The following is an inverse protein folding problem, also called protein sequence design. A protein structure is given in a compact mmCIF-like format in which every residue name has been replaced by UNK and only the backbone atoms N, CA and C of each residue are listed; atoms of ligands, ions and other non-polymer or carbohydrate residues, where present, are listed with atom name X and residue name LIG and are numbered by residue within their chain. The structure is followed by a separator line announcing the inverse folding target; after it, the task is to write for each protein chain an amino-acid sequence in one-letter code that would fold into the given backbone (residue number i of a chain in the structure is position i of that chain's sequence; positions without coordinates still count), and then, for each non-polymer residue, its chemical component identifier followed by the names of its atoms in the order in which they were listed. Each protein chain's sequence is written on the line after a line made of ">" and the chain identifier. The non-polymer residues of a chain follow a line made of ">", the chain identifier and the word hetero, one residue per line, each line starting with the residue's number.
data_IF_479042041673
#
_entry.id   IF_479042041673
#
_cell.length_a   1.000
_cell.length_b   1.000
_cell.length_c   1.000
_cell.angle_alpha   90.00
_cell.angle_beta   90.00
_cell.angle_gamma   90.00
#
_symmetry.space_group_name_H-M   'P 1'
#
loop_
_entity.id
_entity.type
_entity.pdbx_description
1 polymer ?
#
# COMPACT_ATOMS: atom_id res chain seq x y z
N UNK A 1 7.08 -6.71 -14.20
CA UNK A 1 7.44 -7.42 -15.32
C UNK A 1 8.37 -8.97 -14.67
N UNK A 2 8.80 -9.55 -13.51
CA UNK A 2 9.30 -10.02 -13.26
C UNK A 2 7.45 -11.53 -13.07
N UNK A 3 6.40 -10.76 -12.43
CA UNK A 3 5.37 -11.16 -13.10
C UNK A 3 4.81 -11.96 -14.30
N UNK A 4 5.14 -11.40 -15.27
CA UNK A 4 4.84 -12.03 -16.41
C UNK A 4 3.88 -11.11 -16.83
N UNK A 5 3.98 -9.48 -16.65
CA UNK A 5 3.03 -8.56 -16.95
C UNK A 5 4.22 -7.34 -17.59
N UNK A 6 3.23 -6.43 -18.02
CA UNK A 6 3.97 -5.21 -18.73
C UNK A 6 3.96 -3.93 -17.37
N UNK A 7 4.71 -3.56 -17.48
CA UNK A 7 4.94 -2.54 -16.19
C UNK A 7 5.23 -0.83 -16.76
N UNK A 8 4.05 -0.35 -15.97
CA UNK A 8 4.66 1.56 -16.15
C UNK A 8 4.94 1.82 -14.58
N UNK A 9 5.57 3.14 -14.79
CA UNK A 9 5.47 3.36 -13.82
C UNK A 9 5.29 5.09 -13.83
N UNK A 10 4.67 5.94 -12.69
CA UNK A 10 4.26 7.08 -12.62
C UNK A 10 5.51 7.47 -10.68
N UNK A 11 6.79 8.32 -11.37
CA UNK A 11 7.30 8.60 -10.33
C UNK A 11 6.50 9.79 -9.29
N UNK A 12 6.40 9.57 -8.14
CA UNK A 12 5.88 10.57 -6.94
C UNK A 12 6.87 11.09 -6.17
N UNK A 13 8.25 10.70 -6.09
CA UNK A 13 9.17 11.03 -5.41
C UNK A 13 10.85 10.68 -6.09
N UNK A 14 11.79 11.53 -6.30
CA UNK A 14 13.10 11.01 -6.31
C UNK A 14 14.02 10.70 -5.28
N UNK A 15 13.99 9.68 -4.42
CA UNK A 15 15.04 9.25 -3.63
C UNK A 15 16.79 9.61 -3.99
N UNK A 16 17.62 10.23 -3.17
CA UNK A 16 18.77 9.96 -3.09
C UNK A 16 18.93 8.90 -1.80
N UNK A 17 19.24 7.83 -1.99
CA UNK A 17 18.95 6.35 -0.94
C UNK A 17 20.22 5.41 -1.51
N UNK A 18 21.01 4.55 -0.64
CA UNK A 18 21.58 3.36 -0.64
C UNK A 18 21.07 2.75 0.91
N UNK A 19 21.41 1.53 0.83
CA UNK A 19 21.54 0.55 2.08
C UNK A 19 21.53 0.84 3.50
N UNK A 20 22.56 1.84 3.58
CA UNK A 20 22.44 2.84 5.03
C UNK A 20 21.04 3.62 5.46
N UNK A 21 20.22 4.44 4.33
CA UNK A 21 19.53 5.75 4.49
C UNK A 21 19.09 6.43 3.05
N UNK A 22 17.98 7.25 3.58
CA UNK A 22 17.77 8.11 2.88
C UNK A 22 18.67 9.31 2.87
N UNK A 23 18.98 9.80 1.80
CA UNK A 23 20.03 11.19 2.18
C UNK A 23 19.80 12.75 1.29
N UNK A 24 18.55 12.63 0.52
CA UNK A 24 17.30 13.41 -0.15
C UNK A 24 16.35 12.76 -0.65
N UNK A 25 15.40 14.24 -0.67
CA UNK A 25 14.26 13.63 -1.63
C UNK A 25 13.63 14.72 -2.13
N UNK A 26 13.25 14.34 -3.53
CA UNK A 26 12.75 15.27 -4.37
C UNK A 26 11.82 14.94 -4.92
N UNK A 27 10.32 15.48 -4.27
CA UNK A 27 9.28 15.43 -4.57
C UNK A 27 9.01 16.03 -5.67
N UNK A 28 8.07 15.65 -6.88
CA UNK A 28 6.97 15.57 -8.14
C UNK A 28 6.06 16.85 -7.67
N UNK A 29 5.90 17.90 -9.01
CA UNK A 29 4.47 18.55 -8.39
C UNK A 29 3.62 17.94 -8.50
N UNK A 30 2.47 18.10 -8.26
CA UNK A 30 0.74 17.43 -8.37
C UNK A 30 0.55 17.57 -9.59
N UNK A 31 0.49 18.43 -10.22
CA UNK A 31 0.55 18.72 -11.91
C UNK A 31 1.36 18.12 -12.55
N UNK A 32 2.53 18.68 -12.47
CA UNK A 32 3.47 16.73 -13.18
C UNK A 32 3.39 15.35 -13.06
N UNK A 33 2.58 14.79 -11.81
CA UNK A 33 2.30 13.46 -11.19
C UNK A 33 1.18 13.17 -12.06
N UNK A 34 -0.30 14.38 -11.74
CA UNK A 34 -1.08 14.05 -13.12
C UNK A 34 -0.76 13.66 -14.63
N UNK A 35 0.02 14.65 -15.35
CA UNK A 35 0.52 14.44 -16.67
C UNK A 35 1.24 13.07 -16.73
N UNK A 36 2.14 12.79 -15.65
CA UNK A 36 2.53 11.22 -15.76
C UNK A 36 1.33 10.29 -15.85
N UNK A 37 0.52 10.14 -14.71
CA UNK A 37 -0.47 9.34 -14.87
C UNK A 37 -1.64 9.70 -16.64
N UNK A 38 -1.58 10.87 -16.68
CA UNK A 38 -2.22 11.36 -17.75
C UNK A 38 -1.54 10.50 -19.38
N UNK A 39 -0.49 10.51 -19.09
CA UNK A 39 0.00 9.92 -20.78
C UNK A 39 0.14 8.66 -20.32
N UNK A 40 0.30 7.70 -19.37
CA UNK A 40 0.01 6.30 -19.14
C UNK A 40 -1.51 5.80 -19.54
N UNK A 41 -2.34 6.73 -18.38
CA UNK A 41 -3.98 6.10 -18.71
C UNK A 41 -3.93 6.32 -20.19
N UNK A 42 -3.93 7.42 -21.12
CA UNK A 42 -3.96 7.37 -22.66
C UNK A 42 -3.74 6.74 -24.01
N UNK A 43 -2.38 6.04 -23.38
CA UNK A 43 -1.53 5.74 -24.13
C UNK A 43 -1.78 3.98 -24.05
N UNK A 44 -1.71 2.98 -23.08
CA UNK A 44 -1.91 2.51 -22.67
C UNK A 44 -2.41 1.73 -20.90
N UNK A 45 -4.02 1.65 -20.96
CA UNK A 45 -4.61 1.72 -19.97
C UNK A 45 -4.12 0.30 -18.88
N UNK A 46 -4.02 0.52 -17.62
CA UNK A 46 -3.43 0.13 -17.00
C UNK A 46 -4.94 -1.10 -16.67
N UNK A 47 -4.18 -2.72 -16.93
CA UNK A 47 -5.47 -3.65 -16.05
C UNK A 47 -5.42 -3.16 -14.60
N UNK A 48 -4.73 -2.82 -13.72
CA UNK A 48 -4.40 -3.19 -12.49
C UNK A 48 -3.17 -1.84 -12.23
N UNK A 49 -3.31 -1.40 -11.06
CA UNK A 49 -2.30 -0.02 -10.14
C UNK A 49 -1.89 -0.09 -8.75
N UNK A 50 -0.82 -0.18 -9.27
CA UNK A 50 0.00 -0.55 -7.21
C UNK A 50 0.14 0.80 -7.09
N UNK A 51 0.19 1.44 -5.84
CA UNK A 51 0.39 2.57 -5.45
C UNK A 51 1.21 2.17 -3.71
N UNK A 52 2.91 3.12 -3.98
CA UNK A 52 3.32 2.84 -2.74
C UNK A 52 3.31 3.73 -2.16
N UNK A 53 4.46 4.27 -1.82
CA UNK A 53 5.33 5.56 -1.04
C UNK A 53 4.87 6.83 -1.76
N UNK A 54 3.77 7.65 -1.06
CA UNK A 54 3.18 9.32 -1.72
C UNK A 54 3.89 9.74 -0.33
N UNK A 55 4.79 10.90 -0.69
CA UNK A 55 5.10 11.81 0.17
C UNK A 55 4.19 13.06 0.81
N UNK A 56 3.21 13.03 0.47
CA UNK A 56 2.46 14.24 0.02
C UNK A 56 1.13 14.11 0.19
N UNK A 57 0.58 15.15 1.18
CA UNK A 57 -1.68 14.89 0.69
C UNK A 57 -1.72 15.54 -0.68
N UNK A 58 -1.01 16.15 -1.02
CA UNK A 58 -1.46 16.95 -2.79
C UNK A 58 -1.13 16.01 -3.38
N UNK A 59 -0.06 15.37 -3.53
CA UNK A 59 0.05 14.19 -4.17
C UNK A 59 -0.81 12.65 -4.35
N UNK A 60 -1.22 12.63 -2.82
CA UNK A 60 -2.23 11.79 -2.63
C UNK A 60 -3.55 11.97 -3.62
N UNK A 61 -3.85 13.58 -3.06
CA UNK A 61 -4.88 13.93 -3.55
C UNK A 61 -5.21 13.77 -5.56
N UNK A 62 -3.81 14.56 -6.11
CA UNK A 62 -3.86 13.86 -7.84
C UNK A 62 -3.74 12.79 -7.81
N UNK A 63 -3.43 11.68 -7.39
CA UNK A 63 -3.75 10.64 -7.18
C UNK A 63 -5.60 10.02 -7.37
N UNK A 64 -5.15 10.09 -6.53
CA UNK A 64 -7.13 9.73 -6.10
C UNK A 64 -8.06 10.49 -7.01
N UNK A 65 -7.88 11.73 -7.40
CA UNK A 65 -8.60 12.22 -8.67
C UNK A 65 -8.40 11.71 -9.83
N UNK A 66 -7.25 11.66 -10.32
CA UNK A 66 -6.82 10.90 -11.65
C UNK A 66 -7.56 9.58 -11.69
N UNK A 67 -6.98 8.68 -10.39
CA UNK A 67 -8.39 7.52 -10.71
C UNK A 67 -9.12 7.01 -10.99
N UNK A 68 -9.79 8.28 -10.16
CA UNK A 68 -11.53 8.41 -10.39
C UNK A 68 -11.35 8.68 -11.73
N UNK A 69 -11.22 9.84 -12.15
CA UNK A 69 -11.24 10.46 -13.99
C UNK A 69 -11.10 9.14 -14.70
N UNK A 70 -10.42 8.30 -14.48
CA UNK A 70 -10.13 7.19 -15.48
C UNK A 70 -10.85 6.00 -15.19
N UNK A 71 -11.41 5.79 -13.94
CA UNK A 71 -12.09 4.80 -13.55
C UNK A 71 -11.27 3.35 -13.50
N UNK A 72 -10.06 3.82 -12.79
CA UNK A 72 -9.20 2.82 -12.79
C UNK A 72 -9.61 2.01 -11.53
N UNK A 73 -9.32 0.57 -12.39
CA UNK A 73 -9.77 -0.70 -11.84
C UNK A 73 -8.68 -1.53 -11.00
N UNK A 74 -8.79 -2.49 -10.09
CA UNK A 74 -7.47 -3.15 -9.55
C UNK A 74 -6.42 -2.52 -8.50
N UNK A 75 -7.05 -1.28 -8.08
CA UNK A 75 -5.99 -0.82 -7.43
C UNK A 75 -5.46 -1.09 -5.79
N UNK A 76 -4.56 -1.26 -5.79
CA UNK A 76 -3.42 -1.92 -4.72
C UNK A 76 -2.92 -1.03 -4.19
N UNK A 77 -3.03 -0.51 -2.62
CA UNK A 77 -2.53 0.15 -2.24
C UNK A 77 -1.20 -0.12 -0.74
N UNK A 78 -0.28 -0.10 -1.03
CA UNK A 78 0.68 -0.31 0.03
C UNK A 78 0.89 1.11 1.11
N UNK A 79 -0.03 1.61 1.65
CA UNK A 79 -0.24 2.31 2.81
C UNK A 79 1.49 2.24 3.52
N UNK A 80 2.55 3.09 2.87
CA UNK A 80 3.65 2.88 3.51
C UNK A 80 3.68 4.78 4.37
N UNK A 81 3.23 4.68 5.53
CA UNK A 81 3.13 5.58 6.30
C UNK A 81 4.45 5.42 7.27
N UNK A 82 5.06 4.99 7.57
CA UNK A 82 6.15 4.13 9.01
C UNK A 82 7.57 3.76 8.15
N UNK A 83 8.54 4.52 8.53
CA UNK A 83 9.99 3.67 7.81
C UNK A 83 10.15 2.46 8.86
N UNK A 84 11.26 1.70 8.38
CA UNK A 84 11.03 0.32 8.78
C UNK A 84 12.23 0.71 10.38
N UNK A 85 12.72 2.12 10.83
CA UNK A 85 13.05 2.99 11.64
C UNK A 85 12.20 3.36 12.51
N UNK A 86 11.50 2.96 12.49
CA UNK A 86 10.16 3.58 13.40
C UNK A 86 9.53 5.16 12.94
N UNK A 87 10.43 6.03 12.06
CA UNK A 87 10.11 7.19 11.87
C UNK A 87 8.87 7.33 11.03
N UNK A 88 8.12 8.07 11.51
CA UNK A 88 6.74 8.51 10.77
C UNK A 88 7.94 9.24 9.32
N UNK A 89 6.78 8.51 8.26
CA UNK A 89 7.26 9.52 6.47
C UNK A 89 5.96 10.05 6.17
N UNK A 90 4.67 9.99 6.42
CA UNK A 90 3.70 10.58 6.00
C UNK A 90 3.14 11.79 7.73
N UNK A 91 3.09 13.02 6.85
CA UNK A 91 2.31 13.73 8.14
C UNK A 91 0.85 14.02 8.66
N UNK A 92 0.36 13.89 9.70
CA UNK A 92 -0.70 13.90 10.02
C UNK A 92 -1.73 13.76 9.37
N UNK A 93 -2.08 15.30 8.48
CA UNK A 93 -2.47 15.33 7.73
C UNK A 93 -2.68 14.80 6.34
N UNK A 94 -1.31 14.26 6.08
CA UNK A 94 -1.56 13.43 4.90
C UNK A 94 -1.96 11.80 5.15
N UNK A 95 -2.23 11.70 6.42
CA UNK A 95 -2.41 10.23 6.91
C UNK A 95 -4.19 10.37 6.72
N UNK A 96 -4.77 11.43 7.01
CA UNK A 96 -6.05 11.70 6.81
C UNK A 96 -6.76 11.79 5.56
N UNK A 97 -5.78 12.40 5.00
CA UNK A 97 -5.95 12.48 3.18
C UNK A 97 -6.27 11.26 2.50
N UNK A 98 -5.01 10.49 2.90
CA UNK A 98 -4.65 8.83 2.50
C UNK A 98 -6.21 7.90 3.08
N UNK A 99 -6.43 8.05 4.05
CA UNK A 99 -7.75 7.77 4.71
C UNK A 99 -9.03 7.91 4.17
N UNK A 100 -9.22 9.06 3.66
CA UNK A 100 -10.43 9.61 3.19
C UNK A 100 -10.64 9.81 1.39
N UNK A 101 -9.11 10.18 0.81
CA UNK A 101 -9.73 9.80 -0.60
C UNK A 101 -9.17 8.86 -1.53
N UNK A 102 -7.90 8.08 -0.89
CA UNK A 102 -7.12 7.19 -1.52
C UNK A 102 -8.01 5.74 -0.95
N UNK A 103 -7.44 5.02 0.19
CA UNK A 103 -8.00 3.90 0.84
C UNK A 103 -9.50 3.20 0.06
N UNK A 104 -10.35 4.05 0.40
CA UNK A 104 -12.24 3.77 -0.47
C UNK A 104 -12.04 3.51 -1.72
N UNK A 105 -10.98 3.78 -2.62
CA UNK A 105 -10.50 3.64 -4.02
C UNK A 105 -9.47 2.04 -4.17
N UNK A 106 -9.82 1.38 -2.97
CA UNK A 106 -8.60 0.32 -3.05
C UNK A 106 -9.20 -0.84 -3.12
N UNK A 107 -8.92 -1.87 -3.65
CA UNK A 107 -9.66 -3.11 -3.72
C UNK A 107 -9.13 -4.06 -2.78
N UNK A 108 -7.19 -3.90 -2.54
CA UNK A 108 -6.81 -4.48 -1.73
C UNK A 108 -5.56 -3.31 -0.85
N UNK A 109 -5.69 -3.47 0.21
CA UNK A 109 -4.50 -2.55 0.90
C UNK A 109 -4.00 -3.49 1.44
N UNK A 110 -2.84 -2.98 1.98
CA UNK A 110 -1.46 -3.94 2.26
C UNK A 110 -0.92 -3.69 3.64
N UNK A 111 -1.38 -2.81 4.62
CA UNK A 111 -1.12 -2.65 5.57
C UNK A 111 0.39 -3.52 6.68
N UNK A 112 1.37 -3.06 7.12
CA UNK A 112 2.16 -4.02 8.41
C UNK A 112 1.16 -3.77 9.82
N UNK A 113 1.71 -4.14 10.67
CA UNK A 113 1.33 -3.83 11.96
C UNK A 113 1.02 -2.71 12.25
N UNK A 114 2.34 -1.78 12.74
CA UNK A 114 2.40 -0.13 12.68
C UNK A 114 1.61 0.94 12.01
N UNK A 115 1.38 0.16 10.79
CA UNK A 115 0.27 0.73 9.37
C UNK A 115 -0.93 0.49 10.17
N UNK A 116 -1.16 -0.51 10.29
CA UNK A 116 -2.76 -0.98 10.77
C UNK A 116 -3.03 -0.51 11.92
N UNK A 117 -2.59 -0.26 13.11
CA UNK A 117 -2.23 0.21 14.19
C UNK A 117 -2.68 2.16 13.96
N UNK A 118 -2.05 2.71 12.99
CA UNK A 118 -2.38 3.64 12.49
C UNK A 118 -3.76 3.76 12.23
N UNK A 119 -3.94 3.50 11.46
CA UNK A 119 -5.70 2.55 10.53
C UNK A 119 -6.46 3.01 11.60
N UNK A 120 -6.01 1.77 12.47
CA UNK A 120 -7.44 1.77 13.47
C UNK A 120 -7.28 1.97 14.21
N UNK A 121 -6.42 3.05 15.02
CA UNK A 121 -6.41 3.73 16.14
C UNK A 121 -6.15 3.49 17.34
N UNK A 122 -5.93 2.10 17.55
CA UNK A 122 -5.36 1.40 18.30
C UNK A 122 -4.21 0.20 18.30
N UNK A 123 -3.57 -0.31 19.35
CA UNK A 123 -2.19 -1.29 19.64
C UNK A 123 -3.20 -2.26 19.28
N UNK A 124 -1.73 -3.33 18.65
CA UNK A 124 -2.45 -4.60 18.17
C UNK A 124 -1.30 -5.74 18.71
N UNK A 125 -1.77 -6.48 20.13
CA UNK A 125 -0.67 -7.27 20.58
C UNK A 125 -1.26 -8.24 20.75
N UNK A 126 -1.93 -9.03 19.78
CA UNK A 126 -2.23 -10.24 19.90
C UNK A 126 -3.06 -10.54 18.25
N UNK A 127 -3.09 -11.76 17.83
CA UNK A 127 -3.14 -12.76 16.75
C UNK A 127 -4.74 -12.01 16.57
N UNK A 128 -5.62 -12.02 17.26
CA UNK A 128 -7.36 -11.70 17.76
C UNK A 128 -7.24 -10.59 17.04
N UNK A 129 -6.72 -9.65 18.08
CA UNK A 129 -6.37 -7.75 17.75
C UNK A 129 -6.36 -7.84 16.76
N UNK A 130 -5.19 -8.32 15.94
CA UNK A 130 -5.05 -8.47 14.17
C UNK A 130 -5.86 -8.49 13.36
N UNK A 131 -6.54 -9.43 13.69
CA UNK A 131 -7.81 -9.99 12.90
C UNK A 131 -9.03 -9.26 13.02
N UNK A 132 -8.98 -8.74 14.34
CA UNK A 132 -10.12 -7.39 14.30
C UNK A 132 -9.54 -6.69 14.10
N UNK A 133 -9.03 -5.89 13.97
CA UNK A 133 -8.23 -4.90 13.08
C UNK A 133 -8.54 -4.57 11.46
N UNK A 134 -8.05 -6.04 11.11
CA UNK A 134 -8.32 -6.37 9.52
C UNK A 134 -9.92 -6.03 9.26
N UNK A 135 -11.02 -7.02 10.19
CA UNK A 135 -12.28 -6.53 9.74
C UNK A 135 -12.73 -5.26 9.82
N UNK A 136 -12.24 -4.68 10.81
CA UNK A 136 -13.07 -3.37 11.10
C UNK A 136 -11.90 -2.10 10.14
N UNK A 137 -10.81 -2.42 9.67
CA UNK A 137 -10.59 -1.35 8.47
C UNK A 137 -11.35 -1.85 7.41
N UNK A 138 -11.07 -3.12 6.92
CA UNK A 138 -12.13 -4.02 5.64
C UNK A 138 -13.13 -3.01 5.75
N UNK A 139 -14.38 -2.88 6.64
CA UNK A 139 -15.79 -2.51 6.86
C UNK A 139 -15.63 -1.13 7.12
N UNK A 140 -14.80 -0.24 7.11
CA UNK A 140 -14.27 1.14 7.30
C UNK A 140 -14.43 1.62 5.80
N UNK A 141 -13.07 0.76 4.76
CA UNK A 141 -12.57 1.71 3.81
C UNK A 141 -13.56 0.89 2.33
N UNK A 142 -14.28 -0.40 2.83
CA UNK A 142 -14.74 -0.95 1.34
C UNK A 142 -13.77 -1.53 0.76
N UNK A 143 -13.09 -1.93 1.28
CA UNK A 143 -11.66 -2.53 0.81
C UNK A 143 -11.10 -3.89 0.88
N UNK A 144 -10.20 -5.21 0.77
CA UNK A 144 -9.94 -6.20 1.31
C UNK A 144 -8.75 -5.72 1.81
N UNK A 145 -7.96 -6.39 3.17
CA UNK A 145 -7.34 -5.95 4.12
C UNK A 145 -6.15 -6.47 4.21
N UNK A 146 -5.04 -6.83 3.75
CA UNK A 146 -4.06 -8.14 3.86
C UNK A 146 -3.26 -7.16 4.82
N UNK A 147 -3.30 -7.26 6.30
CA UNK A 147 -2.46 -6.99 7.57
C UNK A 147 -1.14 -7.97 7.48
N UNK A 148 -0.07 -7.50 6.96
CA UNK A 148 1.37 -8.29 7.04
C UNK A 148 1.56 -8.25 8.87
N UNK A 149 2.09 -9.22 9.25
CA UNK A 149 2.42 -10.18 10.17
C UNK A 149 4.17 -9.89 10.27
N UNK A 150 4.52 -10.02 11.19
CA UNK A 150 6.55 -10.06 11.17
C UNK A 150 7.20 -8.82 12.02
N UNK A 151 6.00 -7.78 12.39
CA UNK A 151 6.57 -7.14 13.59
C UNK A 151 5.96 -7.43 15.08
N UNK A 152 6.94 -8.27 15.72
CA UNK A 152 7.17 -8.73 16.90
C UNK A 152 5.75 -9.67 17.56
N UNK A 153 4.83 -9.81 17.07
CA UNK A 153 3.73 -10.58 18.03
C UNK A 153 4.16 -12.32 17.03
N UNK A 154 4.34 -12.97 17.70
CA UNK A 154 4.74 -14.25 17.25
C UNK A 154 4.63 -14.97 15.90
N UNK A 155 5.60 -15.10 15.12
CA UNK A 155 5.23 -15.51 14.04
C UNK A 155 4.98 -14.76 12.77
N UNK A 156 5.57 -14.85 11.43
CA UNK A 156 5.20 -14.00 10.44
C UNK A 156 3.94 -14.34 9.63
N UNK A 157 2.87 -14.42 10.09
CA UNK A 157 1.50 -14.57 10.28
C UNK A 157 0.94 -13.53 9.36
N UNK A 158 0.37 -13.74 8.23
CA UNK A 158 -0.45 -12.39 7.78
C UNK A 158 -2.01 -12.76 8.01
N UNK A 159 -2.87 -11.70 7.74
CA UNK A 159 -4.44 -11.79 8.01
C UNK A 159 -4.56 -11.13 6.75
N UNK A 160 -5.58 -11.88 5.41
CA UNK A 160 -6.48 -10.90 4.84
C UNK A 160 -8.01 -11.13 5.50
N UNK A 161 -8.55 -10.06 5.64
CA UNK A 161 -9.86 -10.14 5.72
C UNK A 161 -10.38 -9.14 4.33
N UNK A 162 -11.69 -9.59 3.93
CA UNK A 162 -11.96 -9.42 2.48
C UNK A 162 -13.67 -8.71 3.40
N UNK A 163 -14.21 -7.68 2.43
CA UNK A 163 -15.03 -7.54 2.23
C UNK A 163 -16.53 -7.88 2.34
N UNK A 164 -16.67 -9.01 2.36
CA UNK A 164 -18.00 -10.56 2.58
C UNK A 164 -17.41 -10.51 3.58
N UNK A 165 -16.67 -9.94 4.73
CA UNK A 165 -16.49 -10.56 6.11
C UNK A 165 -15.23 -11.70 5.99
N UNK A 166 -15.01 -12.64 4.93
CA UNK A 166 -14.42 -13.83 5.08
C UNK A 166 -13.16 -13.31 6.06
N UNK A 167 -12.36 -14.28 6.41
CA UNK A 167 -10.99 -14.20 6.64
C UNK A 167 -9.82 -15.61 6.70
N UNK A 168 -8.95 -15.02 5.72
CA UNK A 168 -7.81 -16.21 5.93
C UNK A 168 -6.62 -15.14 6.53
N UNK A 169 -5.78 -16.76 7.16
CA UNK A 169 -4.76 -16.55 7.62
C UNK A 169 -3.75 -16.94 6.70
N UNK A 170 -2.39 -16.70 6.52
CA UNK A 170 -1.20 -17.03 5.40
C UNK A 170 -0.47 -17.37 6.56
N UNK A 171 -0.19 -18.81 7.18
CA UNK A 171 1.28 -19.62 7.82
C UNK A 171 2.65 -18.91 7.36
N UNK A 172 3.14 -17.63 7.62
CA UNK A 172 4.39 -16.99 7.43
C UNK A 172 5.75 -17.71 8.10
N UNK A 173 6.82 -18.28 8.08
CA UNK A 173 8.10 -18.64 8.41
C UNK A 173 8.98 -17.55 8.53
N UNK A 174 9.32 -17.13 9.75
CA UNK A 174 9.69 -15.67 10.32
C UNK A 174 11.44 -16.44 9.46
N UNK A 175 12.08 -15.27 8.57
CA UNK A 175 13.22 -15.80 8.01
C UNK A 175 14.50 -14.58 8.63
N UNK A 176 15.18 -15.08 9.19
CA UNK A 176 16.36 -14.49 9.99
C UNK A 176 17.20 -13.69 8.85
N UNK A 177 16.54 -12.51 8.65
CA UNK A 177 17.44 -12.44 7.40
C UNK A 177 17.76 -10.64 7.60
N UNK A 178 19.10 -9.60 8.15
CA UNK A 178 18.66 -8.69 7.72
C UNK A 178 18.02 -7.54 6.89
N UNK A 179 18.11 -8.22 5.48
CA UNK A 179 17.79 -7.73 4.13
C UNK A 179 16.20 -7.43 3.64
N UNK A 180 15.34 -7.25 4.70
CA UNK A 180 14.06 -7.22 4.60
C UNK A 180 13.65 -6.24 3.94
N UNK A 181 14.46 -5.33 3.35
CA UNK A 181 14.10 -4.18 2.97
C UNK A 181 12.97 -4.24 1.96
N UNK A 182 11.93 -3.68 1.07
CA UNK A 182 11.42 -3.80 0.14
C UNK A 182 10.85 -4.86 0.23
N UNK A 183 10.26 -6.06 0.64
CA UNK A 183 9.49 -6.94 1.18
C UNK A 183 7.94 -6.89 1.06
N UNK A 184 7.46 -6.20 1.44
CA UNK A 184 6.11 -4.98 1.34
C UNK A 184 5.75 -4.91 -0.15
N UNK A 185 6.84 -3.97 -0.84
CA UNK A 185 6.44 -3.27 -1.96
C UNK A 185 6.30 -4.35 -2.65
N UNK A 186 7.34 -5.71 -2.92
CA UNK A 186 7.30 -6.57 -3.70
C UNK A 186 6.04 -7.27 -3.39
N UNK A 187 5.87 -7.86 -2.47
CA UNK A 187 3.85 -8.75 -2.41
C UNK A 187 3.34 -7.70 -2.94
N UNK A 188 2.60 -6.17 -2.26
CA UNK A 188 1.66 -5.44 -3.02
C UNK A 188 2.11 -5.61 -4.64
N UNK A 189 3.33 -5.10 -5.14
CA UNK A 189 3.13 -5.49 -6.98
C UNK A 189 2.66 -6.69 -7.43
N UNK A 190 3.19 -8.18 -7.10
CA UNK A 190 2.90 -9.61 -7.23
C UNK A 190 1.40 -9.34 -7.20
N UNK A 191 0.40 -9.19 -6.18
CA UNK A 191 -0.88 -8.75 -5.99
C UNK A 191 -1.72 -8.04 -7.15
N UNK A 192 -1.02 -6.93 -7.43
CA UNK A 192 -1.76 -6.21 -8.19
C UNK A 192 -1.53 -6.47 -9.93
N UNK A 193 0.20 -7.41 -9.84
CA UNK A 193 0.33 -7.79 -11.23
C UNK A 193 -0.72 -9.33 -11.73
N UNK A 194 -0.98 -10.26 -10.44
CA UNK A 194 -1.83 -11.09 -10.37
C UNK A 194 -3.27 -10.69 -10.72
N UNK A 195 -3.86 -9.70 -10.08
CA UNK A 195 -5.22 -8.59 -10.30
C UNK A 195 -5.16 -8.70 -11.92
N UNK A 196 -4.03 -7.68 -12.24
CA UNK A 196 -4.41 -7.66 -13.72
C UNK A 196 -4.27 -8.49 -14.89
N UNK A 197 -4.39 -10.04 -14.34
CA UNK A 197 -4.30 -10.88 -15.08
C UNK A 197 -5.27 -11.79 -14.77
N UNK A 198 -6.19 -11.22 -13.62
CA UNK A 198 -7.71 -12.06 -13.47
C UNK A 198 -7.37 -13.21 -12.53
N UNK A 199 -6.82 -13.13 -12.13
CA UNK A 199 -7.10 -13.66 -10.48
C UNK A 199 -7.09 -12.95 -9.42
N UNK A 200 -8.22 -13.69 -8.49
CA UNK A 200 -8.94 -13.47 -7.45
C UNK A 200 -7.73 -13.19 -6.07
#
# INVERSE_FOLDING_TARGET
>A
TMNGVFAMSAITALTAQNTTGVTGIFNVTPEFLKAQLDAVFTDIFPDAVKIGMVSNGELILAIGETLKEYQARHIVVDPVMVATSGAALLEPDAVKILKEKLLPLAEVITPNIPETQILWGRGIHSAEEMEQAAKEISKAYGCNVLCKGGHSLNDANDVLAETDGTVTWFAGTRVDNPNTHRTGCTLSSAIAANLAKGYD
#
